data_IF_111909599143
#
_entry.id   IF_111909599143
#
_cell.length_a   1.000
_cell.length_b   1.000
_cell.length_c   1.000
_cell.angle_alpha   90.00
_cell.angle_beta   90.00
_cell.angle_gamma   90.00
#
_symmetry.space_group_name_H-M   'P 1'
#
loop_
_entity.id
_entity.type
_entity.pdbx_description
1 polymer ?
#
# COMPACT_ATOMS: atom_id res chain seq x y z
N UNK A 1 49.63 33.64 -11.09
CA UNK A 1 47.98 33.71 -11.40
C UNK A 1 47.05 33.56 -10.74
N UNK A 2 46.40 35.32 -10.63
CA UNK A 2 45.22 35.31 -9.57
C UNK A 2 44.57 34.30 -9.11
N UNK A 3 44.83 34.40 -7.59
CA UNK A 3 43.50 34.03 -6.57
C UNK A 3 43.24 34.99 -6.40
N UNK A 4 41.74 35.21 -6.49
CA UNK A 4 40.68 36.41 -5.64
C UNK A 4 40.63 36.02 -4.63
N UNK A 5 40.80 36.89 -3.72
CA UNK A 5 40.31 37.04 -2.22
C UNK A 5 39.04 37.92 -2.00
N UNK A 6 37.78 36.89 -1.81
CA UNK A 6 36.73 38.13 -0.91
C UNK A 6 36.68 38.21 1.06
N UNK A 7 37.02 39.29 1.25
CA UNK A 7 37.05 40.10 2.33
C UNK A 7 35.64 39.53 3.81
N UNK A 8 36.77 39.66 4.61
CA UNK A 8 36.05 39.41 6.46
C UNK A 8 35.13 40.25 6.15
N UNK A 9 34.13 40.70 7.11
CA UNK A 9 33.43 41.46 8.34
C UNK A 9 33.77 40.86 9.33
N UNK A 10 34.32 41.00 10.57
CA UNK A 10 33.83 40.55 11.83
C UNK A 10 33.88 42.16 12.58
N UNK A 11 32.82 42.50 13.57
CA UNK A 11 32.54 43.90 14.02
C UNK A 11 32.31 43.66 15.96
N UNK A 12 33.17 43.55 16.84
CA UNK A 12 33.23 44.01 17.70
C UNK A 12 33.44 44.97 18.37
N UNK A 13 32.69 45.11 19.79
CA UNK A 13 32.53 45.95 21.04
C UNK A 13 31.53 46.91 21.25
N UNK A 14 31.67 47.62 22.54
CA UNK A 14 31.89 47.40 24.01
C UNK A 14 30.65 48.04 24.31
N UNK A 15 30.73 48.14 26.05
CA UNK A 15 30.21 48.49 27.17
C UNK A 15 28.72 49.15 26.98
N UNK A 16 27.97 49.17 28.55
CA UNK A 16 28.34 49.20 29.60
C UNK A 16 27.26 48.94 30.63
N UNK A 17 27.37 48.44 31.90
CA UNK A 17 26.20 48.26 32.83
C UNK A 17 25.91 49.69 33.63
N UNK A 18 24.36 49.61 33.69
CA UNK A 18 23.72 50.99 34.51
C UNK A 18 22.81 50.44 35.53
N UNK A 19 22.56 50.20 36.57
CA UNK A 19 21.79 49.80 37.51
C UNK A 19 21.00 51.36 38.28
N UNK A 20 20.10 51.15 38.10
CA UNK A 20 19.01 52.22 39.32
C UNK A 20 18.12 51.97 39.69
N UNK A 21 17.75 51.69 40.61
CA UNK A 21 16.49 51.30 41.23
C UNK A 21 15.32 52.72 41.77
N UNK A 22 14.36 52.22 41.45
CA UNK A 22 12.93 53.36 42.25
C UNK A 22 11.60 52.71 41.73
N UNK A 23 10.98 51.82 43.01
CA UNK A 23 9.75 51.97 43.80
C UNK A 23 8.56 52.45 43.34
N UNK A 24 7.31 51.84 43.27
CA UNK A 24 5.84 51.77 43.46
C UNK A 24 5.33 53.04 42.71
N UNK A 25 3.55 53.09 42.15
CA UNK A 25 2.83 52.15 42.39
C UNK A 25 1.61 52.21 41.60
N UNK A 26 0.78 51.58 41.65
CA UNK A 26 0.09 50.70 40.52
C UNK A 26 -1.16 51.11 39.66
N UNK A 27 -1.93 50.11 38.45
CA UNK A 27 -3.07 49.32 37.96
C UNK A 27 -2.95 49.54 36.70
N UNK A 28 -3.63 48.69 35.68
CA UNK A 28 -4.55 47.39 36.28
C UNK A 28 -3.97 46.50 35.13
N UNK A 29 -4.06 45.08 35.36
CA UNK A 29 -3.41 44.18 34.74
C UNK A 29 -4.43 43.98 33.00
N UNK A 30 -3.61 43.37 32.20
CA UNK A 30 -4.41 42.81 31.47
C UNK A 30 -4.13 41.24 31.65
N UNK A 31 -5.30 40.87 31.66
CA UNK A 31 -5.88 39.77 32.07
C UNK A 31 -5.03 38.76 30.50
N UNK A 32 -3.85 38.32 30.80
CA UNK A 32 -3.27 36.85 29.66
C UNK A 32 -4.18 35.96 29.57
N UNK A 33 -4.99 35.69 28.42
CA UNK A 33 -5.80 34.17 29.09
C UNK A 33 -4.93 33.54 28.06
N UNK A 34 -4.41 32.40 28.54
CA UNK A 34 -3.93 31.31 27.62
C UNK A 34 -5.03 30.33 27.28
N UNK A 35 -5.60 31.18 25.61
CA UNK A 35 -6.10 30.21 24.57
C UNK A 35 -5.31 28.55 24.45
N UNK A 36 -5.53 28.13 25.25
CA UNK A 36 -4.71 26.50 25.26
C UNK A 36 -6.25 25.66 24.08
N UNK A 37 -6.07 26.16 23.17
CA UNK A 37 -6.84 25.26 21.56
C UNK A 37 -6.01 23.47 21.83
N UNK A 38 -7.28 22.86 23.01
CA UNK A 38 -7.20 21.31 23.07
C UNK A 38 -7.38 21.21 21.97
N UNK A 39 -6.85 21.02 20.77
CA UNK A 39 -7.20 20.25 19.75
C UNK A 39 -7.35 18.72 19.81
N UNK A 40 -8.35 18.65 20.57
CA UNK A 40 -8.54 16.89 21.18
C UNK A 40 -8.29 15.98 19.52
N UNK A 41 -6.92 15.58 19.40
CA UNK A 41 -6.79 14.67 18.24
C UNK A 41 -8.04 13.05 17.91
N UNK A 42 -8.64 13.75 17.37
CA UNK A 42 -8.83 12.26 16.06
C UNK A 42 -7.98 11.24 15.51
N UNK A 43 -6.56 11.00 16.87
CA UNK A 43 -5.74 10.26 15.74
C UNK A 43 -6.07 9.07 16.70
N UNK A 44 -6.94 9.07 17.88
CA UNK A 44 -7.16 7.74 18.51
C UNK A 44 -7.98 6.60 17.69
N UNK A 45 -8.73 7.16 16.99
CA UNK A 45 -9.57 6.11 16.45
C UNK A 45 -9.40 5.35 15.14
N UNK A 46 -7.86 6.01 14.64
CA UNK A 46 -7.20 5.27 13.49
C UNK A 46 -6.77 4.43 14.01
N UNK A 47 -5.93 4.87 15.17
CA UNK A 47 -5.08 3.83 16.21
C UNK A 47 -5.40 2.42 16.68
N UNK A 48 -6.55 2.45 16.97
CA UNK A 48 -7.40 1.33 18.08
C UNK A 48 -7.98 0.65 16.52
N UNK A 49 -8.65 1.39 15.32
CA UNK A 49 -8.27 0.35 14.32
C UNK A 49 -7.12 -0.31 13.42
N UNK A 50 -5.82 0.49 13.33
CA UNK A 50 -4.38 -0.16 13.26
C UNK A 50 -4.37 -1.34 14.16
N UNK A 51 -4.44 -1.31 15.54
CA UNK A 51 -4.37 -2.04 16.33
C UNK A 51 -5.50 -3.32 16.35
N UNK A 52 -6.40 -2.84 15.86
CA UNK A 52 -7.22 -4.44 15.63
C UNK A 52 -7.06 -5.25 14.52
N UNK A 53 -6.50 -4.70 13.11
CA UNK A 53 -6.01 -5.37 12.25
C UNK A 53 -4.81 -5.80 12.67
N UNK A 54 -4.09 -5.47 12.96
CA UNK A 54 -2.46 -6.10 13.53
C UNK A 54 -3.31 -7.40 14.90
N UNK A 55 -4.32 -7.37 15.94
CA UNK A 55 -4.38 -8.13 16.46
C UNK A 55 -5.06 -9.29 15.63
N UNK A 56 -5.63 -8.82 14.40
CA UNK A 56 -6.17 -9.98 13.86
C UNK A 56 -4.88 -10.65 12.88
N UNK A 57 -4.19 -9.94 12.96
CA UNK A 57 -2.29 -10.58 11.90
C UNK A 57 -1.82 -11.65 13.08
N UNK A 58 -1.61 -11.41 14.29
CA UNK A 58 -1.07 -11.95 15.45
C UNK A 58 -1.34 -13.19 15.88
N UNK A 59 -2.85 -13.58 15.88
CA UNK A 59 -3.49 -14.71 15.78
C UNK A 59 -3.76 -15.96 15.04
N UNK A 60 -4.05 -17.23 15.49
CA UNK A 60 -3.70 -18.61 14.73
C UNK A 60 -5.07 -18.49 13.83
N UNK A 61 -4.76 -17.32 12.61
CA UNK A 61 -5.82 -16.75 12.01
C UNK A 61 -6.63 -17.64 10.53
N UNK A 62 -5.76 -18.72 10.48
CA UNK A 62 -6.25 -19.32 8.97
C UNK A 62 -8.15 -20.04 9.70
N UNK A 63 -7.84 -19.92 10.98
CA UNK A 63 -9.46 -20.47 11.17
C UNK A 63 -10.76 -19.31 11.44
N UNK A 64 -10.09 -18.38 11.75
CA UNK A 64 -11.57 -17.12 12.22
C UNK A 64 -12.01 -16.37 11.00
N UNK A 65 -11.69 -16.35 9.58
CA UNK A 65 -12.07 -15.23 8.93
C UNK A 65 -13.16 -16.40 7.75
N UNK A 66 -12.95 -17.47 8.28
CA UNK A 66 -13.44 -18.71 7.40
C UNK A 66 -14.95 -18.50 7.63
N UNK A 67 -15.23 -17.99 8.84
CA UNK A 67 -16.98 -17.85 9.22
C UNK A 67 -16.75 -16.49 8.63
N UNK A 68 -16.70 -15.24 8.43
CA UNK A 68 -17.07 -14.48 7.49
C UNK A 68 -17.13 -14.31 5.95
N UNK A 69 -16.51 -15.69 5.18
CA UNK A 69 -16.42 -15.61 3.96
C UNK A 69 -17.22 -16.66 3.46
N UNK A 70 -18.63 -17.00 4.21
CA UNK A 70 -19.17 -18.34 4.60
C UNK A 70 -20.09 -19.09 2.45
N UNK A 71 -18.58 -19.45 1.77
CA UNK A 71 -19.43 -19.78 0.96
C UNK A 71 -19.06 -21.31 0.88
N UNK A 72 -20.12 -22.22 1.31
CA UNK A 72 -20.00 -23.60 1.15
C UNK A 72 -20.08 -24.52 -0.36
N UNK A 73 -18.99 -24.31 -0.95
CA UNK A 73 -18.81 -25.38 -1.92
C UNK A 73 -18.04 -26.41 -1.64
N UNK A 74 -18.33 -27.56 -1.45
CA UNK A 74 -16.96 -28.93 -1.50
C UNK A 74 -16.81 -28.96 -2.89
N UNK A 75 -15.58 -28.85 -2.92
CA UNK A 75 -15.16 -29.88 -4.57
C UNK A 75 -14.16 -30.75 -4.21
N UNK A 76 -14.30 -32.02 -5.23
CA UNK A 76 -13.42 -32.92 -4.50
C UNK A 76 -11.91 -33.07 -4.84
N UNK A 77 -11.65 -33.65 -4.28
CA UNK A 77 -9.76 -33.47 -3.97
C UNK A 77 -9.20 -34.21 -5.34
N UNK A 78 -8.70 -33.03 -6.06
CA UNK A 78 -7.33 -33.74 -6.84
C UNK A 78 -6.06 -33.64 -6.25
N UNK A 79 -5.54 -34.22 -6.80
CA UNK A 79 -4.26 -34.84 -5.79
C UNK A 79 -3.50 -33.67 -5.48
N UNK A 80 -3.38 -33.05 -4.48
CA UNK A 80 -2.98 -32.07 -3.82
C UNK A 80 -0.78 -32.32 -3.81
N UNK A 81 -0.42 -31.16 -4.41
CA UNK A 81 0.91 -30.72 -4.02
C UNK A 81 1.14 -30.71 -2.40
N UNK A 82 2.01 -31.61 -1.52
CA UNK A 82 1.63 -30.92 -0.20
C UNK A 82 2.30 -29.59 0.18
N UNK A 83 1.39 -28.66 0.47
CA UNK A 83 1.30 -27.62 0.35
C UNK A 83 1.43 -27.78 1.65
N UNK A 84 2.91 -27.22 2.79
CA UNK A 84 3.35 -27.04 4.07
C UNK A 84 3.19 -25.59 4.74
N UNK A 85 3.21 -24.86 3.99
CA UNK A 85 2.50 -23.33 4.66
C UNK A 85 2.55 -22.37 3.52
N UNK A 86 3.08 -21.09 4.31
CA UNK A 86 2.37 -19.89 3.37
C UNK A 86 3.98 -18.90 3.71
N UNK A 87 3.83 -17.66 3.13
CA UNK A 87 5.10 -16.86 2.87
C UNK A 87 3.95 -15.51 2.66
N UNK A 88 4.26 -14.49 3.46
CA UNK A 88 3.25 -13.33 3.02
C UNK A 88 4.52 -12.09 3.19
N UNK A 89 3.74 -10.88 2.21
CA UNK A 89 4.89 -9.87 2.76
C UNK A 89 3.99 -9.26 2.91
N UNK A 90 4.64 -8.12 3.92
CA UNK A 90 4.07 -7.32 4.73
C UNK A 90 4.91 -6.17 4.47
N UNK A 91 4.25 -5.25 5.16
CA UNK A 91 4.45 -3.80 5.04
C UNK A 91 5.20 -3.15 6.60
N UNK A 92 6.35 -2.38 6.89
CA UNK A 92 6.54 -2.34 7.87
C UNK A 92 5.83 -0.76 8.42
N UNK A 93 5.28 -0.07 7.94
CA UNK A 93 4.09 1.44 7.95
C UNK A 93 5.19 2.47 7.68
N UNK A 94 6.56 2.31 7.23
CA UNK A 94 7.72 3.30 7.12
C UNK A 94 7.24 4.44 6.01
N UNK A 95 6.00 4.53 5.55
CA UNK A 95 5.83 5.08 4.18
C UNK A 95 6.46 6.21 3.97
N UNK A 96 7.14 6.76 2.68
CA UNK A 96 7.15 7.83 2.20
C UNK A 96 6.65 8.08 0.30
N UNK A 97 6.42 9.45 0.61
CA UNK A 97 5.63 9.62 -0.85
C UNK A 97 6.99 9.85 -2.12
N UNK A 98 8.22 9.98 -1.72
CA UNK A 98 9.16 9.75 -2.62
C UNK A 98 10.27 8.48 -3.10
N UNK A 99 9.74 7.54 -1.87
CA UNK A 99 10.31 5.91 -1.96
C UNK A 99 9.59 5.38 -1.89
N UNK A 100 9.90 3.85 -2.53
CA UNK A 100 8.79 2.42 -2.16
C UNK A 100 9.47 1.74 -1.02
N UNK A 101 10.41 2.43 0.33
CA UNK A 101 10.55 1.81 1.06
C UNK A 101 9.82 2.03 1.96
N UNK A 102 9.94 0.53 2.79
CA UNK A 102 8.55 0.15 3.95
C UNK A 102 7.69 -0.19 3.63
N UNK A 103 7.47 -0.68 1.88
CA UNK A 103 5.81 -1.17 1.31
C UNK A 103 7.00 -2.45 0.88
N UNK A 104 6.24 -3.72 1.22
CA UNK A 104 6.07 -5.19 1.50
C UNK A 104 7.81 -5.23 1.77
N UNK A 105 8.19 -5.08 3.10
CA UNK A 105 9.98 -4.86 3.17
C UNK A 105 10.03 -5.91 4.38
N UNK A 106 8.21 -5.86 4.74
CA UNK A 106 8.73 -7.71 5.95
C UNK A 106 8.24 -8.79 5.34
N UNK A 107 8.77 -9.87 5.74
CA UNK A 107 8.28 -11.02 5.73
C UNK A 107 7.86 -12.22 6.76
N UNK A 108 6.55 -12.84 6.83
CA UNK A 108 6.31 -13.69 7.19
C UNK A 108 6.10 -15.25 6.73
N UNK A 109 6.71 -15.83 7.82
CA UNK A 109 6.64 -17.01 7.10
C UNK A 109 6.13 -18.08 7.91
N UNK A 110 5.47 -18.87 8.04
CA UNK A 110 4.20 -19.67 8.81
C UNK A 110 4.25 -21.12 7.75
N UNK A 111 4.67 -22.63 8.86
CA UNK A 111 4.99 -23.68 8.06
C UNK A 111 5.00 -24.89 8.90
N UNK A 112 4.30 -25.41 8.52
CA UNK A 112 3.37 -27.04 9.71
C UNK A 112 4.34 -27.85 9.00
N UNK A 113 4.38 -29.27 9.68
CA UNK A 113 4.36 -30.74 9.52
C UNK A 113 5.77 -30.24 8.86
N UNK A 114 6.80 -29.56 9.79
CA UNK A 114 7.90 -30.08 9.48
C UNK A 114 8.86 -30.60 9.81
N UNK A 115 9.64 -31.00 9.52
CA UNK A 115 10.66 -32.31 9.63
C UNK A 115 11.96 -31.94 10.64
N UNK A 116 12.45 -32.09 11.75
CA UNK A 116 13.68 -31.61 12.09
C UNK A 116 14.55 -31.97 11.12
N UNK A 117 15.81 -31.30 11.20
CA UNK A 117 16.75 -31.52 10.58
C UNK A 117 17.60 -32.55 10.81
N UNK A 118 18.38 -32.68 10.00
CA UNK A 118 19.33 -33.85 10.34
C UNK A 118 20.38 -33.39 11.21
N UNK A 119 20.90 -34.36 12.39
CA UNK A 119 21.97 -33.92 13.23
C UNK A 119 23.41 -33.29 12.77
N UNK A 120 23.20 -32.03 13.31
CA UNK A 120 24.11 -31.18 12.55
C UNK A 120 24.06 -30.32 11.83
N UNK A 121 22.82 -30.37 11.31
CA UNK A 121 22.42 -29.52 10.39
C UNK A 121 21.00 -28.38 11.08
N UNK A 122 21.29 -27.56 10.03
CA UNK A 122 19.83 -26.45 10.81
C UNK A 122 19.14 -25.77 8.77
N UNK A 123 17.71 -25.67 9.21
CA UNK A 123 17.08 -24.93 7.77
C UNK A 123 17.38 -23.48 7.96
N UNK A 124 17.53 -22.82 6.78
CA UNK A 124 17.98 -21.34 6.70
C UNK A 124 16.93 -21.03 5.54
N UNK A 125 16.34 -20.15 5.34
CA UNK A 125 15.33 -19.67 4.78
C UNK A 125 15.99 -18.16 3.64
N UNK A 126 15.86 -18.46 2.34
CA UNK A 126 16.24 -17.31 1.52
C UNK A 126 15.08 -16.88 0.57
N UNK A 127 15.30 -15.27 1.04
CA UNK A 127 14.72 -14.84 -0.25
C UNK A 127 15.53 -14.77 -2.26
N UNK A 128 14.99 -15.24 -3.21
CA UNK A 128 15.51 -15.01 -4.29
C UNK A 128 15.42 -14.48 -5.34
N UNK A 129 16.11 -13.52 -5.93
CA UNK A 129 15.86 -13.12 -7.23
C UNK A 129 15.18 -13.18 -7.91
N UNK A 130 14.67 -12.68 -9.10
CA UNK A 130 14.06 -13.21 -10.32
C UNK A 130 14.71 -13.75 -11.52
N UNK A 131 16.35 -13.25 -11.61
CA UNK A 131 17.25 -13.92 -12.18
C UNK A 131 18.18 -14.46 -11.36
N UNK A 132 17.86 -15.90 -11.36
CA UNK A 132 18.94 -17.37 -10.99
C UNK A 132 20.13 -17.26 -11.15
N UNK A 133 20.91 -16.43 -12.54
CA UNK A 133 21.62 -16.32 -13.11
C UNK A 133 22.64 -14.92 -12.42
N UNK A 134 21.95 -14.16 -11.80
CA UNK A 134 22.95 -13.09 -10.73
C UNK A 134 23.13 -13.66 -9.30
N UNK A 135 22.57 -15.32 -8.97
CA UNK A 135 22.93 -15.35 -7.66
C UNK A 135 22.46 -14.52 -6.36
N UNK A 136 21.82 -13.14 -6.17
CA UNK A 136 21.63 -12.68 -4.88
C UNK A 136 20.31 -13.21 -4.50
N UNK A 137 20.48 -13.52 -3.34
CA UNK A 137 20.12 -14.61 -2.62
C UNK A 137 19.71 -13.13 -1.00
N UNK A 138 18.85 -13.00 -0.61
CA UNK A 138 18.88 -12.63 1.04
C UNK A 138 18.48 -13.53 1.95
N UNK A 139 19.10 -13.29 2.77
CA UNK A 139 19.13 -14.58 3.97
C UNK A 139 17.58 -13.82 4.92
N UNK A 140 16.86 -14.64 5.09
CA UNK A 140 15.90 -14.29 6.09
C UNK A 140 15.85 -14.47 7.14
N UNK A 141 16.29 -16.08 7.68
CA UNK A 141 17.54 -16.54 9.05
C UNK A 141 17.12 -17.61 9.00
N UNK A 142 17.80 -18.09 10.29
CA UNK A 142 17.92 -19.63 10.36
C UNK A 142 16.75 -19.97 11.22
N UNK A 143 15.85 -20.95 10.40
CA UNK A 143 14.65 -21.78 11.21
C UNK A 143 14.60 -22.23 12.40
N UNK A 144 13.86 -22.48 13.42
CA UNK A 144 13.49 -22.99 14.46
C UNK A 144 12.37 -23.65 14.24
N UNK A 145 12.30 -25.00 14.18
CA UNK A 145 11.57 -25.98 13.86
C UNK A 145 10.70 -26.65 15.45
N UNK A 146 9.95 -26.40 16.12
CA UNK A 146 9.20 -26.39 17.33
C UNK A 146 7.91 -27.01 17.14
N UNK A 147 7.73 -28.70 17.11
CA UNK A 147 6.61 -29.93 17.04
C UNK A 147 6.85 -29.71 16.04
N UNK A 148 7.21 -29.85 14.54
CA UNK A 148 6.79 -29.54 13.64
C UNK A 148 6.04 -27.81 12.87
N UNK A 149 6.38 -27.13 13.57
CA UNK A 149 5.85 -25.81 13.28
C UNK A 149 7.14 -24.95 13.38
N UNK A 150 6.96 -23.72 11.93
CA UNK A 150 8.61 -23.09 11.98
C UNK A 150 7.26 -21.44 11.61
N UNK A 151 7.77 -20.67 12.58
CA UNK A 151 7.34 -19.25 12.62
C UNK A 151 8.72 -18.96 12.52
N UNK A 152 8.95 -17.26 11.54
CA UNK A 152 9.59 -16.49 11.09
C UNK A 152 9.32 -15.37 10.80
N UNK A 153 9.67 -14.63 11.39
CA UNK A 153 9.12 -13.18 10.73
C UNK A 153 10.55 -12.07 10.85
N UNK A 154 10.55 -11.81 9.40
CA UNK A 154 11.77 -10.85 9.09
C UNK A 154 11.43 -9.37 9.26
N UNK A 155 12.25 -8.19 9.74
CA UNK A 155 11.49 -7.09 9.90
C UNK A 155 12.19 -6.10 8.96
N UNK A 156 12.78 -6.65 7.78
CA UNK A 156 12.94 -5.30 7.08
C UNK A 156 14.55 -5.79 6.85
N UNK A 157 15.39 -5.23 5.74
CA UNK A 157 16.74 -4.91 6.06
C UNK A 157 16.68 -3.21 6.62
N UNK A 158 18.27 -2.93 6.46
CA UNK A 158 18.35 -1.13 7.12
C UNK A 158 17.71 -0.50 6.52
N UNK A 159 17.51 -0.98 5.20
CA UNK A 159 16.98 -0.20 3.82
C UNK A 159 15.26 0.15 3.72
N UNK A 160 15.13 -0.75 4.70
CA UNK A 160 13.41 -1.44 4.16
C UNK A 160 12.84 -1.28 2.58
N UNK A 161 13.69 -2.14 2.09
CA UNK A 161 14.26 -2.46 0.72
C UNK A 161 12.42 -3.24 0.39
N UNK A 162 11.98 -2.59 -0.95
CA UNK A 162 10.78 -3.11 -1.24
C UNK A 162 11.19 -4.92 -1.74
N UNK A 163 10.53 -5.80 -0.98
CA UNK A 163 11.24 -7.23 -1.11
C UNK A 163 10.30 -7.84 -2.00
N UNK A 164 9.14 -7.51 -2.67
CA UNK A 164 8.51 -7.72 -3.59
C UNK A 164 8.84 -6.93 -4.94
N UNK A 165 9.48 -5.79 -5.00
CA UNK A 165 10.57 -5.33 -6.08
C UNK A 165 11.20 -6.29 -6.90
N UNK A 166 12.03 -6.67 -6.11
CA UNK A 166 12.93 -7.49 -6.24
C UNK A 166 13.45 -9.02 -5.95
N UNK A 167 12.55 -9.47 -5.36
CA UNK A 167 12.40 -10.98 -5.51
C UNK A 167 11.04 -11.96 -6.01
N UNK A 168 10.87 -12.86 -5.86
CA UNK A 168 10.16 -14.11 -6.55
C UNK A 168 9.66 -15.08 -6.18
N UNK A 169 11.02 -15.71 -5.00
CA UNK A 169 10.96 -16.55 -4.38
C UNK A 169 11.10 -17.02 -3.41
N UNK A 170 11.17 -17.57 -2.76
CA UNK A 170 11.17 -18.58 -1.32
C UNK A 170 12.07 -19.51 -1.44
N UNK A 171 13.33 -19.70 -0.75
CA UNK A 171 13.73 -20.93 -0.70
C UNK A 171 13.98 -21.57 0.32
N UNK A 172 13.31 -22.73 1.12
CA UNK A 172 14.87 -23.48 2.63
C UNK A 172 15.76 -24.34 1.90
N UNK A 173 16.61 -24.21 2.43
CA UNK A 173 18.11 -25.02 2.41
C UNK A 173 18.14 -25.94 3.73
N UNK A 174 18.74 -27.09 4.03
CA UNK A 174 19.28 -27.61 4.82
C UNK A 174 20.92 -27.93 5.28
N UNK A 175 21.43 -27.00 6.06
CA UNK A 175 22.73 -26.60 5.57
C UNK A 175 23.14 -26.78 7.27
N UNK A 176 24.66 -26.75 7.37
CA UNK A 176 25.61 -27.00 8.16
C UNK A 176 25.19 -25.81 9.81
N UNK A 177 24.84 -26.21 10.72
CA UNK A 177 24.42 -25.78 11.83
C UNK A 177 25.32 -25.05 12.49
N UNK A 178 26.94 -25.39 12.41
CA UNK A 178 28.33 -24.50 13.09
C UNK A 178 28.58 -23.00 12.29
N UNK A 179 27.84 -22.84 11.25
CA UNK A 179 28.61 -21.54 10.14
C UNK A 179 27.37 -20.95 10.30
N UNK A 180 26.57 -19.72 9.93
CA UNK A 180 25.58 -18.89 9.44
C UNK A 180 25.84 -18.63 7.74
N UNK A 181 25.22 -19.45 6.65
CA UNK A 181 25.78 -19.69 5.76
C UNK A 181 25.38 -18.57 4.90
N UNK A 182 26.40 -17.55 3.97
CA UNK A 182 26.19 -15.89 3.64
C UNK A 182 25.54 -16.41 1.67
N UNK A 183 25.47 -17.82 1.58
CA UNK A 183 24.25 -17.83 0.50
C UNK A 183 23.68 -19.19 0.21
N UNK A 184 22.92 -19.68 -0.49
CA UNK A 184 22.49 -20.79 -0.03
C UNK A 184 23.06 -21.82 -0.88
N UNK A 185 22.57 -23.19 -0.62
CA UNK A 185 23.54 -24.49 -1.11
C UNK A 185 23.21 -24.38 -2.36
N UNK A 186 24.21 -24.72 -3.39
CA UNK A 186 23.77 -24.94 -4.56
C UNK A 186 23.83 -26.30 -5.08
N UNK A 187 24.02 -27.17 -4.25
CA UNK A 187 23.64 -28.75 -3.68
C UNK A 187 21.99 -28.54 -3.99
N UNK A 188 20.89 -28.91 -5.23
CA UNK A 188 20.06 -29.27 -5.01
C UNK A 188 19.31 -30.39 -3.92
N UNK A 189 20.08 -31.44 -3.75
CA UNK A 189 19.84 -32.41 -2.26
C UNK A 189 19.72 -31.86 -1.13
N UNK A 190 20.20 -30.27 -1.15
CA UNK A 190 19.75 -29.88 -0.48
C UNK A 190 19.04 -29.37 0.71
N UNK A 191 18.07 -29.04 -0.76
CA UNK A 191 16.83 -28.03 -1.08
C UNK A 191 15.79 -28.77 -0.35
N UNK A 192 14.54 -28.30 0.48
CA UNK A 192 13.51 -28.83 1.39
C UNK A 192 12.69 -28.09 1.10
N UNK A 193 12.12 -26.61 0.76
CA UNK A 193 10.68 -26.11 0.40
C UNK A 193 10.96 -25.16 -0.10
N UNK A 194 9.98 -25.14 -1.32
CA UNK A 194 10.21 -23.46 -1.63
C UNK A 194 8.77 -23.09 -1.82
N UNK A 195 8.88 -21.79 -2.32
CA UNK A 195 7.49 -20.94 -3.30
C UNK A 195 7.99 -19.97 -4.03
N UNK A 196 7.06 -20.19 -5.35
CA UNK A 196 7.40 -18.65 -6.04
C UNK A 196 6.18 -18.26 -6.84
N UNK A 197 6.65 -16.89 -7.34
CA UNK A 197 5.44 -16.14 -7.88
C UNK A 197 5.62 -16.66 -9.59
N UNK A 198 4.52 -17.42 -10.16
CA UNK A 198 4.50 -17.29 -11.12
C UNK A 198 4.83 -16.47 -12.27
N UNK A 199 6.24 -16.68 -13.14
CA UNK A 199 6.41 -15.56 -13.94
C UNK A 199 5.76 -15.69 -15.43
N UNK A 200 5.16 -16.98 -15.44
CA UNK A 200 4.58 -16.78 -16.93
C UNK A 200 3.67 -16.11 -17.17
N UNK A 201 3.98 -15.19 -18.83
CA UNK A 201 3.17 -14.33 -19.47
C UNK A 201 1.63 -14.91 -19.96
N UNK A 202 0.38 -14.11 -19.62
CA UNK A 202 -0.90 -14.66 -19.78
C UNK A 202 -0.81 -14.53 -21.60
N UNK A 203 -1.26 -15.23 -22.54
CA UNK A 203 -1.06 -15.77 -23.48
C UNK A 203 -2.28 -14.96 -24.60
N UNK A 204 -3.30 -14.11 -23.80
CA UNK A 204 -4.57 -13.78 -23.33
C UNK A 204 -4.03 -12.23 -23.69
N UNK A 205 -3.10 -11.91 -23.04
CA UNK A 205 -2.08 -10.18 -22.80
C UNK A 205 -1.58 -10.36 -24.10
N UNK A 206 -1.70 -10.13 -25.43
CA UNK A 206 -1.25 -9.72 -26.75
C UNK A 206 -0.77 -8.60 -26.58
N UNK A 207 -0.66 -7.49 -25.80
CA UNK A 207 -0.31 -6.28 -26.07
C UNK A 207 1.33 -6.25 -25.07
N UNK A 208 1.57 -6.71 -23.59
CA UNK A 208 1.81 -6.40 -22.62
C UNK A 208 2.36 -7.55 -22.26
N UNK A 209 1.82 -8.43 -22.26
CA UNK A 209 1.87 -9.86 -21.77
C UNK A 209 2.25 -10.06 -19.70
N UNK A 210 1.87 -9.72 -19.57
CA UNK A 210 2.73 -9.50 -18.02
C UNK A 210 2.14 -10.90 -17.32
N UNK A 211 2.59 -11.05 -16.37
CA UNK A 211 2.62 -12.71 -15.68
C UNK A 211 2.11 -12.12 -14.63
N UNK A 212 1.62 -13.39 -13.78
CA UNK A 212 1.36 -12.93 -11.97
C UNK A 212 2.29 -12.32 -11.80
N UNK A 213 3.10 -11.87 -11.17
CA UNK A 213 4.76 -11.42 -10.92
C UNK A 213 4.60 -9.69 -11.25
N UNK A 214 4.21 -9.66 -12.56
CA UNK A 214 3.82 -8.46 -12.76
C UNK A 214 2.42 -7.67 -12.48
N UNK A 215 1.40 -8.27 -12.54
CA UNK A 215 0.60 -7.66 -11.73
C UNK A 215 0.38 -7.32 -10.34
N UNK A 216 0.64 -8.56 -9.43
CA UNK A 216 1.40 -8.06 -7.82
C UNK A 216 2.09 -7.35 -7.80
N UNK A 217 3.20 -6.75 -8.88
CA UNK A 217 4.24 -5.44 -8.75
C UNK A 217 3.54 -4.13 -9.11
N UNK A 218 2.64 -4.41 -10.08
CA UNK A 218 2.01 -3.34 -10.52
C UNK A 218 0.92 -2.68 -9.29
N UNK A 219 0.79 -3.84 -8.66
CA UNK A 219 -0.47 -3.69 -7.67
C UNK A 219 0.32 -3.29 -6.31
N UNK A 220 1.04 -3.79 -5.75
CA UNK A 220 1.58 -3.39 -4.66
C UNK A 220 3.08 -3.09 -4.18
N UNK A 221 4.42 -3.11 -5.42
CA UNK A 221 5.87 -2.71 -5.31
C UNK A 221 6.07 -1.86 -6.54
N UNK A 222 5.73 -1.92 -7.90
CA UNK A 222 6.01 -0.96 -8.70
C UNK A 222 5.50 -0.78 -9.87
N UNK A 223 4.93 0.10 -9.93
CA UNK A 223 3.61 0.43 -11.39
C UNK A 223 4.34 1.46 -12.53
N UNK A 224 4.78 0.72 -13.69
CA UNK A 224 4.96 1.18 -14.81
C UNK A 224 5.13 2.80 -14.93
N UNK A 225 3.47 3.28 -14.82
CA UNK A 225 2.74 4.51 -15.23
C UNK A 225 3.07 5.35 -14.39
N UNK A 226 2.78 4.70 -12.66
CA UNK A 226 3.51 5.88 -11.30
C UNK A 226 5.00 5.98 -11.47
N UNK A 227 5.80 4.94 -11.75
CA UNK A 227 6.89 5.24 -11.71
C UNK A 227 7.32 6.50 -12.91
N UNK A 228 6.59 6.67 -14.14
CA UNK A 228 7.15 7.57 -15.14
C UNK A 228 6.26 9.11 -14.39
N UNK A 229 5.61 9.39 -13.34
CA UNK A 229 4.94 10.18 -12.61
C UNK A 229 5.93 10.28 -11.28
N UNK A 230 7.15 10.08 -11.04
CA UNK A 230 7.96 9.93 -9.94
C UNK A 230 7.23 9.41 -9.19
N UNK A 231 5.87 8.55 -8.85
CA UNK A 231 5.22 8.27 -7.70
C UNK A 231 5.54 6.72 -7.42
N UNK A 232 6.43 6.47 -6.60
CA UNK A 232 7.33 5.07 -6.15
C UNK A 232 5.99 4.08 -5.55
N UNK A 233 6.28 2.75 -5.33
CA UNK A 233 5.52 2.25 -5.20
C UNK A 233 4.27 1.81 -6.16
N UNK A 234 3.62 0.47 -5.95
CA UNK A 234 2.33 -0.03 -6.55
C UNK A 234 1.15 1.05 -6.23
N UNK A 235 -0.10 0.62 -7.17
CA UNK A 235 -1.25 1.12 -7.51
C UNK A 235 -2.17 1.57 -6.06
N UNK A 236 -1.48 0.50 -5.16
CA UNK A 236 -2.74 0.03 -3.71
C UNK A 236 -2.38 1.15 -2.85
N UNK A 237 -1.14 1.43 -2.74
CA UNK A 237 -0.73 2.40 -1.48
C UNK A 237 -1.08 4.11 -2.10
N UNK A 238 -0.96 4.21 -3.23
CA UNK A 238 -1.55 5.97 -4.01
C UNK A 238 -2.73 5.57 -3.77
N UNK A 239 -3.66 4.62 -3.93
CA UNK A 239 -5.34 4.79 -3.75
C UNK A 239 -5.32 5.29 -2.32
N UNK A 240 -4.86 3.90 -1.63
CA UNK A 240 -5.20 4.46 0.20
C UNK A 240 -4.95 5.89 0.50
N UNK A 241 -3.49 6.58 0.05
CA UNK A 241 -2.91 7.41 0.66
C UNK A 241 -3.75 8.77 0.02
N UNK A 242 -4.56 8.39 -1.29
CA UNK A 242 -5.08 9.80 -2.26
C UNK A 242 -6.64 9.65 -1.47
N UNK A 243 -7.41 8.77 -0.84
CA UNK A 243 -8.52 8.53 -0.68
C UNK A 243 -8.75 9.18 1.07
N UNK A 244 -7.61 8.84 1.66
CA UNK A 244 -7.49 9.66 2.85
C UNK A 244 -7.44 10.67 2.92
N UNK A 245 -6.83 11.74 1.97
CA UNK A 245 -6.90 12.96 1.64
C UNK A 245 -8.02 13.42 1.37
N UNK A 246 -9.01 12.94 0.95
CA UNK A 246 -10.16 12.91 0.41
C UNK A 246 -11.10 13.03 1.61
N UNK A 247 -11.03 12.10 2.49
CA UNK A 247 -11.54 12.09 3.75
C UNK A 247 -11.52 13.21 4.78
N UNK A 248 -9.91 13.45 5.01
CA UNK A 248 -9.22 14.25 5.84
C UNK A 248 -10.40 16.01 5.39
N UNK A 249 -10.02 16.23 4.16
CA UNK A 249 -10.49 17.75 3.60
C UNK A 249 -12.16 17.70 3.37
N UNK A 250 -12.77 16.32 3.08
CA UNK A 250 -14.31 16.61 3.55
C UNK A 250 -14.67 16.76 4.73
N UNK A 251 -13.88 16.19 6.19
CA UNK A 251 -14.32 16.20 7.58
C UNK A 251 -13.63 17.94 7.55
N UNK A 252 -12.67 18.34 7.34
CA UNK A 252 -11.98 19.57 7.17
C UNK A 252 -13.30 20.24 7.29
N UNK A 253 -13.80 20.52 5.72
CA UNK A 253 -14.93 21.57 4.95
C UNK A 253 -15.56 21.52 5.70
N UNK A 254 -16.59 20.24 6.55
CA UNK A 254 -17.70 20.20 7.22
C UNK A 254 -17.81 20.94 8.49
N UNK A 255 -16.37 20.76 9.22
CA UNK A 255 -16.09 21.56 10.76
C UNK A 255 -16.18 23.05 10.36
N UNK A 256 -15.44 23.24 9.53
CA UNK A 256 -15.44 25.15 9.38
C UNK A 256 -16.78 25.59 9.10
N UNK A 257 -17.62 24.63 8.75
CA UNK A 257 -19.14 25.27 8.30
C UNK A 257 -19.47 25.89 9.67
N UNK A 258 -18.94 25.15 10.97
CA UNK A 258 -19.44 25.70 12.52
C UNK A 258 -18.41 26.58 12.95
N UNK A 259 -17.75 26.79 12.31
CA UNK A 259 -16.51 28.32 12.44
C UNK A 259 -16.83 29.19 11.23
N UNK A 260 -17.65 29.36 10.75
CA UNK A 260 -18.02 29.98 9.37
C UNK A 260 -17.00 30.58 8.85
N UNK A 261 -16.04 29.44 8.17
CA UNK A 261 -14.79 29.57 7.71
C UNK A 261 -14.75 29.43 6.25
N UNK A 262 -15.72 30.17 5.67
CA UNK A 262 -16.07 29.70 4.35
C UNK A 262 -15.21 29.94 2.87
N UNK A 263 -13.53 30.55 3.23
CA UNK A 263 -12.79 30.14 2.38
C UNK A 263 -11.78 29.21 2.70
N UNK A 264 -11.75 28.57 4.10
CA UNK A 264 -11.29 27.47 4.10
C UNK A 264 -12.22 26.72 3.29
N UNK A 265 -13.07 26.25 3.60
CA UNK A 265 -14.17 25.25 3.26
C UNK A 265 -14.17 25.29 1.10
N UNK A 266 -14.09 26.18 0.73
CA UNK A 266 -14.07 26.69 -0.88
C UNK A 266 -12.14 26.00 -0.80
N UNK A 267 -11.35 25.90 0.03
CA UNK A 267 -10.19 25.41 -0.94
C UNK A 267 -10.18 23.98 -0.53
N UNK A 268 -10.57 23.18 0.40
CA UNK A 268 -11.04 21.76 0.73
C UNK A 268 -11.91 21.17 -0.52
N UNK A 269 -13.25 21.86 -1.42
CA UNK A 269 -13.55 21.23 -1.99
C UNK A 269 -12.81 21.36 -3.08
N UNK A 270 -11.87 22.02 -3.70
CA UNK A 270 -10.98 22.60 -4.54
C UNK A 270 -9.88 21.17 -4.38
N UNK A 271 -9.33 21.40 -3.16
CA UNK A 271 -8.31 19.77 -3.10
C UNK A 271 -8.82 18.30 -3.17
N UNK A 272 -10.28 18.45 -2.80
CA UNK A 272 -11.07 17.14 -3.04
C UNK A 272 -11.32 16.90 -4.61
N UNK A 273 -11.81 18.30 -5.22
CA UNK A 273 -11.69 17.79 -6.84
C UNK A 273 -10.88 17.71 -7.27
N UNK A 274 -9.27 17.90 -6.96
CA UNK A 274 -8.09 18.10 -7.61
C UNK A 274 -7.70 16.62 -7.96
N UNK A 275 -7.67 15.66 -6.22
CA UNK A 275 -7.43 14.51 -6.44
C UNK A 275 -8.68 13.22 -7.02
N UNK A 276 -9.81 13.81 -6.82
CA UNK A 276 -11.03 12.95 -8.06
C UNK A 276 -10.70 13.15 -9.37
N UNK A 277 -10.75 14.31 -9.88
CA UNK A 277 -10.58 14.60 -11.10
C UNK A 277 -9.07 14.53 -11.66
N UNK A 278 -8.45 14.84 -11.12
CA UNK A 278 -7.12 14.96 -11.36
C UNK A 278 -6.66 16.12 -12.38
N UNK A 279 -5.41 16.50 -12.77
CA UNK A 279 -5.24 18.25 -13.60
C UNK A 279 -6.04 17.90 -14.69
N UNK A 280 -6.44 16.52 -15.68
CA UNK A 280 -6.53 16.53 -17.04
C UNK A 280 -8.38 17.40 -16.94
N UNK A 281 -9.23 16.98 -15.97
CA UNK A 281 -10.59 16.78 -15.93
C UNK A 281 -10.88 18.08 -14.79
N UNK A 282 -10.01 18.33 -13.46
CA UNK A 282 -10.47 19.24 -12.33
C UNK A 282 -11.12 20.52 -12.76
N UNK A 283 -10.69 21.28 -13.99
CA UNK A 283 -10.86 22.70 -14.45
C UNK A 283 -12.26 22.49 -14.96
N UNK A 284 -13.25 21.37 -15.60
CA UNK A 284 -14.36 21.05 -15.41
C UNK A 284 -15.91 21.28 -14.84
N UNK A 285 -14.71 21.03 -13.42
CA UNK A 285 -15.61 20.88 -11.98
C UNK A 285 -15.51 21.80 -11.33
N UNK A 286 -14.95 23.13 -11.33
CA UNK A 286 -14.72 24.14 -10.41
C UNK A 286 -14.79 25.70 -11.61
N UNK A 287 -14.77 26.55 -10.82
CA UNK A 287 -14.87 28.21 -11.87
C UNK A 287 -13.67 28.02 -12.23
N UNK A 288 -13.77 28.80 -13.41
CA UNK A 288 -13.11 29.35 -14.43
C UNK A 288 -11.55 29.94 -13.83
N UNK A 289 -10.16 29.62 -13.50
CA UNK A 289 -9.44 30.02 -13.24
C UNK A 289 -9.01 29.52 -11.66
N UNK A 290 -9.52 28.79 -10.95
CA UNK A 290 -9.61 27.89 -10.44
C UNK A 290 -8.11 27.80 -10.27
N UNK A 291 -7.24 27.78 -9.18
CA UNK A 291 -6.03 26.99 -8.96
C UNK A 291 -5.63 26.12 -8.26
N UNK A 292 -4.99 24.77 -8.92
CA UNK A 292 -4.51 23.37 -8.19
C UNK A 292 -4.14 23.99 -6.93
N UNK A 293 -4.49 23.21 -5.81
CA UNK A 293 -3.96 23.13 -4.24
C UNK A 293 -3.64 22.37 -4.08
N UNK A 294 -3.10 21.21 -4.59
CA UNK A 294 -2.44 19.85 -4.07
C UNK A 294 -1.47 19.95 -4.86
N UNK A 295 -0.17 18.72 -4.31
CA UNK A 295 0.71 18.17 -5.31
C UNK A 295 0.53 18.21 -6.32
N UNK A 296 1.03 18.99 -7.63
CA UNK A 296 0.34 18.53 -9.05
C UNK A 296 1.02 17.14 -9.70
N UNK A 297 2.47 16.63 -8.62
CA UNK A 297 2.56 15.68 -9.04
C UNK A 297 1.90 14.30 -8.57
N UNK A 298 1.19 14.49 -7.21
CA UNK A 298 0.16 13.26 -7.00
C UNK A 298 -1.32 13.81 -7.86
N UNK A 299 -1.58 14.45 -8.45
CA UNK A 299 -2.98 15.13 -8.71
C UNK A 299 -2.73 14.74 -10.60
N UNK A 300 -1.54 14.05 -10.70
CA UNK A 300 -2.00 13.86 -12.46
C UNK A 300 -2.51 12.18 -12.39
N UNK A 301 -2.51 11.76 -11.76
CA UNK A 301 -3.28 10.01 -11.38
C UNK A 301 -4.55 10.81 -10.38
N UNK A 302 -5.44 10.76 -11.18
CA UNK A 302 -6.80 11.14 -10.67
C UNK A 302 -7.46 9.58 -9.97
N UNK A 303 -8.46 9.80 -8.98
CA UNK A 303 -8.63 8.74 -8.20
C UNK A 303 -10.22 7.84 -9.42
N UNK A 304 -10.17 9.21 -10.10
CA UNK A 304 -11.79 8.26 -10.79
C UNK A 304 -10.86 8.69 -12.46
N UNK A 305 -12.10 7.72 -13.26
CA UNK A 305 -11.75 7.48 -14.19
C UNK A 305 -13.14 7.98 -15.34
N UNK A 306 -12.66 9.01 -15.91
CA UNK A 306 -14.07 9.59 -16.98
C UNK A 306 -13.65 9.50 -18.14
N UNK A 307 -12.74 8.73 -18.95
CA UNK A 307 -12.61 8.48 -20.72
C UNK A 307 -11.39 7.05 -20.48
N UNK A 308 -11.84 5.97 -20.25
CA UNK A 308 -11.25 4.66 -20.10
C UNK A 308 -10.54 4.55 -22.11
N UNK A 309 -10.78 5.53 -22.96
CA UNK A 309 -10.14 5.15 -23.90
C UNK A 309 -8.59 6.61 -24.34
N UNK A 310 -8.96 7.56 -23.69
CA UNK A 310 -8.21 8.89 -23.68
C UNK A 310 -7.04 9.22 -22.23
N UNK A 311 -8.05 8.74 -21.38
CA UNK A 311 -7.63 9.39 -19.81
C UNK A 311 -6.07 8.77 -19.74
N UNK A 312 -5.29 9.53 -19.87
CA UNK A 312 -3.74 9.03 -19.07
C UNK A 312 -2.81 9.89 -18.58
N UNK A 313 -2.84 9.57 -17.47
CA UNK A 313 -3.37 7.77 -16.62
C UNK A 313 -4.36 7.72 -16.45
N UNK A 314 -4.41 6.09 -16.51
CA UNK A 314 -5.52 6.11 -16.04
C UNK A 314 -6.37 6.23 -14.72
N UNK A 315 -7.38 6.86 -14.02
CA UNK A 315 -7.95 6.92 -13.18
C UNK A 315 -7.41 5.38 -12.08
N UNK A 316 -7.10 5.59 -10.57
CA UNK A 316 -6.28 4.50 -9.72
C UNK A 316 -7.33 3.27 -9.79
N UNK A 317 -8.63 3.67 -9.41
CA UNK A 317 -9.60 2.83 -9.17
C UNK A 317 -9.67 1.52 -10.01
N UNK A 318 -9.82 1.78 -11.64
CA UNK A 318 -10.02 1.56 -12.72
C UNK A 318 -8.44 1.34 -12.79
N UNK A 319 -7.53 1.53 -13.19
CA UNK A 319 -6.14 1.09 -13.18
C UNK A 319 -5.75 0.00 -12.35
N UNK A 320 -6.57 -0.14 -11.13
CA UNK A 320 -6.27 -1.43 -9.86
C UNK A 320 -7.31 -2.44 -10.63
N UNK A 321 -8.70 -2.24 -11.07
CA UNK A 321 -8.96 -3.34 -11.56
C UNK A 321 -8.91 -4.07 -13.00
N UNK A 322 -8.08 -3.13 -13.69
CA UNK A 322 -6.94 -3.65 -14.91
C UNK A 322 -6.41 -4.58 -14.53
N UNK A 323 -5.53 -4.58 -13.22
CA UNK A 323 -4.56 -5.82 -13.24
C UNK A 323 -4.95 -6.42 -12.51
N UNK A 324 -6.34 -6.49 -11.44
CA UNK A 324 -7.08 -7.32 -10.55
C UNK A 324 -7.78 -8.45 -11.92
N UNK A 325 -7.99 -8.16 -12.85
CA UNK A 325 -8.86 -8.70 -13.77
C UNK A 325 -7.56 -9.40 -14.46
N UNK A 326 -6.33 -8.77 -15.57
CA UNK A 326 -5.42 -9.92 -16.02
C UNK A 326 -5.05 -10.61 -14.87
N UNK A 327 -4.34 -10.44 -13.22
CA UNK A 327 -4.47 -11.64 -12.49
C UNK A 327 -5.06 -12.49 -12.12
N UNK A 328 -6.64 -12.72 -12.50
CA UNK A 328 -7.18 -13.91 -12.69
C UNK A 328 -6.75 -14.64 -13.62
N UNK A 329 -7.18 -14.11 -14.99
CA UNK A 329 -6.35 -14.55 -16.29
C UNK A 329 -5.03 -15.08 -16.33
N UNK A 330 -4.30 -14.53 -14.71
CA UNK A 330 -2.53 -15.17 -15.07
C UNK A 330 -2.78 -16.72 -14.81
N UNK A 331 -1.40 -17.38 -15.92
CA UNK A 331 -1.57 -18.09 -15.42
C UNK A 331 -0.62 -18.84 -13.97
N UNK A 332 -0.87 -19.67 -13.63
CA UNK A 332 -0.21 -20.47 -12.35
C UNK A 332 -0.64 -19.19 -10.99
N UNK A 333 -2.26 -18.54 -11.28
CA UNK A 333 -2.69 -17.72 -10.39
C UNK A 333 -3.43 -18.64 -9.56
N UNK A 334 -3.52 -18.79 -8.15
CA UNK A 334 -4.51 -19.88 -7.72
C UNK A 334 -6.03 -19.81 -7.44
N UNK A 335 -6.55 -20.64 -6.83
CA UNK A 335 -8.23 -20.25 -7.19
C UNK A 335 -8.64 -19.16 -5.51
N UNK A 336 -7.82 -19.13 -4.68
CA UNK A 336 -8.12 -18.18 -3.83
C UNK A 336 -7.73 -16.84 -3.94
N UNK A 337 -6.25 -16.52 -4.97
CA UNK A 337 -5.69 -14.94 -5.62
C UNK A 337 -6.97 -14.89 -6.45
N UNK A 338 -7.55 -15.83 -7.23
CA UNK A 338 -8.46 -15.39 -8.11
C UNK A 338 -10.17 -14.89 -7.26
N UNK A 339 -10.15 -15.81 -6.56
CA UNK A 339 -11.50 -15.55 -5.19
C UNK A 339 -11.80 -14.23 -4.74
N UNK A 340 -10.15 -14.10 -4.37
CA UNK A 340 -10.14 -12.55 -3.66
C UNK A 340 -9.87 -11.60 -4.51
N UNK A 341 -8.80 -11.77 -5.65
CA UNK A 341 -9.45 -10.41 -6.79
C UNK A 341 -10.58 -10.46 -7.21
N UNK A 342 -11.85 -10.91 -7.43
CA UNK A 342 -13.20 -10.70 -7.74
C UNK A 342 -13.77 -9.90 -6.43
N UNK A 343 -12.85 -10.35 -5.78
CA UNK A 343 -14.21 -9.74 -3.94
C UNK A 343 -13.45 -8.32 -4.13
N UNK A 344 -12.13 -7.92 -4.17
CA UNK A 344 -11.48 -6.76 -4.11
C UNK A 344 -12.12 -5.91 -5.68
N UNK A 345 -12.19 -6.32 -6.79
CA UNK A 345 -12.80 -5.78 -7.67
C UNK A 345 -14.03 -5.22 -7.56
N UNK A 346 -15.23 -5.97 -7.02
CA UNK A 346 -16.04 -5.37 -6.17
C UNK A 346 -16.38 -4.58 -5.37
N UNK A 347 -15.54 -4.81 -4.48
CA UNK A 347 -15.40 -3.78 -3.71
C UNK A 347 -15.31 -2.28 -3.69
N UNK A 348 -13.91 -2.38 -5.06
CA UNK A 348 -13.27 -1.31 -5.92
C UNK A 348 -14.74 -0.58 -6.38
N UNK A 349 -15.95 -1.09 -6.97
CA UNK A 349 -16.71 -0.41 -7.93
C UNK A 349 -17.46 0.23 -6.84
N UNK A 350 -17.79 -0.12 -5.44
CA UNK A 350 -18.19 0.56 -4.60
C UNK A 350 -17.95 1.85 -4.19
N UNK A 351 -16.50 1.70 -4.14
CA UNK A 351 -15.47 3.13 -3.59
C UNK A 351 -15.75 3.99 -4.97
N UNK A 352 -15.60 3.68 -6.07
CA UNK A 352 -15.87 4.22 -7.23
C UNK A 352 -17.30 4.89 -7.00
N UNK A 353 -18.50 4.10 -6.80
CA UNK A 353 -20.02 4.85 -6.47
C UNK A 353 -19.61 5.83 -5.60
N UNK A 354 -19.32 5.88 -4.30
CA UNK A 354 -19.18 6.82 -3.07
C UNK A 354 -18.03 7.89 -3.55
N UNK A 355 -16.94 7.60 -4.30
CA UNK A 355 -16.32 8.61 -4.46
C UNK A 355 -16.59 9.64 -5.45
N UNK A 356 -17.64 9.09 -6.92
CA UNK A 356 -18.56 9.88 -7.69
C UNK A 356 -19.25 10.81 -6.80
N UNK A 357 -19.98 10.64 -5.64
CA UNK A 357 -20.85 11.17 -5.02
C UNK A 357 -20.16 11.90 -3.81
N UNK A 358 -18.91 11.78 -3.39
CA UNK A 358 -18.23 13.35 -3.35
C UNK A 358 -18.01 14.01 -3.74
N UNK A 359 -17.44 13.57 -4.68
CA UNK A 359 -17.63 14.50 -6.32
C UNK A 359 -18.87 15.65 -6.31
N UNK A 360 -19.92 14.45 -6.58
CA UNK A 360 -21.09 15.34 -7.05
C UNK A 360 -21.56 16.36 -6.06
N UNK A 361 -21.05 16.10 -4.60
CA UNK A 361 -21.33 17.24 -3.46
C UNK A 361 -20.11 18.35 -3.61
N UNK A 362 -19.04 17.87 -3.52
CA UNK A 362 -17.64 18.99 -3.86
C UNK A 362 -18.14 20.13 -4.79
N UNK A 363 -18.63 19.62 -6.12
CA UNK A 363 -18.95 19.96 -7.37
C UNK A 363 -20.16 21.11 -6.80
N UNK A 364 -21.21 20.89 -6.33
CA UNK A 364 -22.55 21.53 -6.16
C UNK A 364 -21.57 22.91 -5.15
N UNK A 365 -20.99 22.40 -3.85
CA UNK A 365 -20.34 23.17 -2.78
C UNK A 365 -19.58 24.34 -3.35
N UNK A 366 -18.27 23.91 -4.41
CA UNK A 366 -17.47 24.81 -4.90
C UNK A 366 -17.93 25.85 -5.49
N UNK A 367 -19.25 25.80 -6.11
CA UNK A 367 -20.19 26.54 -7.22
C UNK A 367 -21.06 27.83 -6.31
N UNK A 368 -20.91 27.34 -4.52
CA UNK A 368 -21.82 28.77 -4.08
C UNK A 368 -21.73 29.49 -3.39
N UNK A 369 -21.68 30.51 -3.50
CA UNK A 369 -21.34 31.86 -2.13
C UNK A 369 -21.28 31.63 -1.29
N UNK A 370 -20.21 32.47 -0.29
CA UNK A 370 -20.05 32.76 1.01
C UNK A 370 -21.50 32.12 1.73
N UNK A 371 -22.24 33.13 1.48
CA UNK A 371 -23.58 32.99 2.12
C UNK A 371 -24.69 32.28 2.00
N UNK A 372 -24.56 31.33 0.50
CA UNK A 372 -25.18 30.14 0.14
C UNK A 372 -24.77 28.94 1.46
N UNK A 373 -23.01 28.88 1.49
CA UNK A 373 -22.03 27.61 2.41
C UNK A 373 -22.88 27.92 3.73
N UNK A 374 -23.50 29.19 4.36
CA UNK A 374 -23.70 29.20 5.74
C UNK A 374 -25.09 28.48 5.53
N UNK A 375 -26.00 28.22 5.01
CA UNK A 375 -27.12 28.10 4.89
C UNK A 375 -27.30 26.44 5.45
N UNK A 376 -28.48 25.47 6.33
CA UNK A 376 -28.23 24.80 6.81
C UNK A 376 -28.62 23.62 5.87
N UNK A 377 -28.92 24.09 4.09
CA UNK A 377 -29.12 23.06 3.60
C UNK A 377 -27.86 22.47 2.78
N UNK A 378 -27.04 23.67 2.73
CA UNK A 378 -24.98 23.21 2.65
C UNK A 378 -24.66 22.40 3.53
N UNK A 379 -24.93 22.76 4.66
CA UNK A 379 -24.57 21.75 5.77
C UNK A 379 -24.86 20.19 4.88
N UNK A 380 -25.92 19.84 4.78
CA UNK A 380 -26.54 18.80 4.59
C UNK A 380 -25.71 17.77 3.57
N UNK A 381 -25.52 18.85 2.55
CA UNK A 381 -24.71 18.14 1.46
C UNK A 381 -23.21 17.86 1.88
N UNK A 382 -23.09 18.74 3.15
CA UNK A 382 -21.24 18.42 3.65
C UNK A 382 -21.36 17.74 4.08
N UNK A 383 -22.42 17.18 5.05
CA UNK A 383 -22.62 15.99 5.95
C UNK A 383 -22.81 14.80 5.04
N UNK A 384 -23.62 15.10 4.03
CA UNK A 384 -23.50 13.51 2.66
C UNK A 384 -21.98 13.58 2.42
N UNK A 385 -20.81 14.30 1.81
CA UNK A 385 -19.99 14.13 1.52
C UNK A 385 -19.22 13.49 2.37
N UNK A 386 -18.85 14.18 3.74
CA UNK A 386 -18.11 13.45 5.10
C UNK A 386 -18.70 12.06 5.08
N UNK A 387 -19.95 11.43 4.53
CA UNK A 387 -20.03 10.28 4.92
C UNK A 387 -19.85 9.38 3.94
N UNK A 388 -20.01 9.92 2.61
CA UNK A 388 -19.64 9.02 1.48
C UNK A 388 -18.08 9.19 1.66
N UNK A 389 -17.37 9.78 1.79
CA UNK A 389 -15.82 9.93 2.09
C UNK A 389 -15.43 8.85 2.87
N UNK A 390 -16.10 8.87 4.26
CA UNK A 390 -15.47 7.76 5.39
C UNK A 390 -16.28 6.31 4.98
N UNK A 391 -17.22 6.05 4.81
CA UNK A 391 -17.80 5.02 3.71
C UNK A 391 -16.51 4.23 2.37
N UNK A 392 -16.38 4.98 1.88
CA UNK A 392 -15.20 5.07 1.04
C UNK A 392 -14.17 4.93 1.69
N UNK A 393 -13.89 5.12 2.86
CA UNK A 393 -12.10 4.53 3.10
C UNK A 393 -12.72 3.22 4.48
N UNK A 394 -13.19 4.01 5.00
CA UNK A 394 -13.30 2.95 6.33
C UNK A 394 -14.37 1.54 6.21
N UNK A 395 -15.15 1.64 5.12
CA UNK A 395 -16.17 0.62 4.85
C UNK A 395 -17.64 1.22 5.44
N UNK A 396 -19.00 0.45 5.45
CA UNK A 396 -19.80 0.83 6.05
C UNK A 396 -20.86 -0.70 6.36
N UNK A 397 -21.22 -0.81 7.11
CA UNK A 397 -22.25 -2.12 7.37
C UNK A 397 -23.22 -2.18 6.95
N UNK A 398 -23.96 -2.98 6.16
CA UNK A 398 -24.71 -3.10 5.20
C UNK A 398 -25.83 -3.73 5.91
N UNK A 399 -27.20 -3.09 6.08
CA UNK A 399 -28.22 -3.76 7.23
C UNK A 399 -28.66 -4.44 6.52
N UNK A 400 -29.50 -4.53 5.30
CA UNK A 400 -29.84 -5.33 4.45
C UNK A 400 -29.44 -7.12 3.94
N UNK A 401 -27.76 -6.68 4.24
CA UNK A 401 -27.62 -8.29 4.14
C UNK A 401 -26.31 -8.35 5.46
N UNK A 402 -26.23 -7.63 6.45
CA UNK A 402 -25.71 -8.12 7.79
C UNK A 402 -24.22 -8.05 7.84
N UNK A 403 -23.40 -7.26 6.14
CA UNK A 403 -22.12 -7.78 6.15
C UNK A 403 -21.30 -6.44 6.19
N UNK A 404 -20.53 -6.30 6.39
CA UNK A 404 -19.15 -5.16 6.49
C UNK A 404 -19.25 -5.42 4.51
N UNK A 405 -19.24 -3.88 4.14
CA UNK A 405 -19.17 -4.14 2.92
C UNK A 405 -17.97 -2.43 3.53
N UNK A 406 -16.72 -3.49 2.31
CA UNK A 406 -15.35 -3.06 2.53
C UNK A 406 -15.31 -1.32 1.77
N UNK A 407 -14.28 -0.89 2.73
CA UNK A 407 -13.66 0.53 1.84
C UNK A 407 -11.90 0.23 1.39
N UNK A 408 -11.50 1.29 1.40
CA UNK A 408 -10.04 1.53 0.36
C UNK A 408 -9.39 0.79 1.74
N UNK A 409 -9.43 1.30 2.95
CA UNK A 409 -8.20 0.25 4.05
C UNK A 409 -8.48 -1.20 4.45
N UNK A 410 -9.80 -1.64 4.09
CA UNK A 410 -10.07 -3.08 3.80
C UNK A 410 -8.88 -3.60 2.45
N UNK A 411 -9.56 -2.96 1.34
CA UNK A 411 -9.09 -3.17 0.23
C UNK A 411 -7.61 -3.34 0.01
N UNK A 412 -6.93 -2.13 0.63
CA UNK A 412 -5.30 -2.29 0.89
C UNK A 412 -4.56 -3.51 1.69
N UNK A 413 -4.99 -4.07 2.75
CA UNK A 413 -4.69 -5.51 3.02
C UNK A 413 -5.12 -6.59 2.21
N UNK A 414 -7.07 -6.59 1.52
CA UNK A 414 -6.68 -7.43 0.69
C UNK A 414 -5.91 -7.79 -0.47
N UNK A 415 -5.26 -6.16 -0.76
CA UNK A 415 -4.46 -6.38 -2.00
C UNK A 415 -3.32 -7.24 -1.82
N UNK A 416 -2.76 -6.90 -0.36
CA UNK A 416 -1.11 -7.41 0.20
C UNK A 416 -1.34 -8.97 0.14
N UNK A 417 -2.53 -9.01 0.26
CA UNK A 417 -2.79 -11.02 0.41
C UNK A 417 -3.02 -11.53 -0.61
N UNK A 418 -2.53 -10.67 -1.78
CA UNK A 418 -3.03 -11.55 -3.50
C UNK A 418 -1.70 -12.25 -3.27
N UNK A 419 -0.59 -11.15 -3.06
CA UNK A 419 0.66 -11.60 -2.92
C UNK A 419 1.35 -13.09 -1.84
N UNK A 420 0.30 -13.80 -1.36
CA UNK A 420 0.51 -14.89 -0.06
C UNK A 420 1.09 -15.96 -1.39
N UNK A 421 2.09 -16.58 -1.12
CA UNK A 421 2.54 -18.39 -1.42
C UNK A 421 2.51 -19.14 -0.94
N UNK A 422 2.37 -20.42 -1.55
CA UNK A 422 2.00 -21.43 -1.01
C UNK A 422 3.21 -21.82 -0.64
N UNK A 423 4.09 -22.54 0.75
CA UNK A 423 5.26 -23.08 0.17
C UNK A 423 4.56 -24.75 0.26
N UNK A 424 5.65 -25.10 -1.02
CA UNK A 424 5.85 -26.65 -1.33
C UNK A 424 7.62 -27.60 -0.44
N UNK A 425 6.82 -28.52 -0.31
CA UNK A 425 8.10 -29.97 -0.31
C UNK A 425 9.26 -29.37 -2.18
N UNK A 426 10.48 -29.79 -1.91
CA UNK A 426 11.38 -29.71 -2.85
C UNK A 426 11.46 -31.19 -3.02
N UNK A 427 10.58 -31.96 -4.26
CA UNK A 427 11.06 -33.31 -4.51
C UNK A 427 12.44 -33.86 -4.50
N UNK A 428 13.06 -34.92 -3.72
CA UNK A 428 14.81 -35.28 -3.49
C UNK A 428 14.94 -35.25 -5.34
N UNK A 429 15.26 -34.80 -5.81
CA UNK A 429 15.89 -34.89 -6.83
C UNK A 429 16.96 -36.14 -7.03
N UNK A 430 16.47 -37.27 -7.93
CA UNK A 430 17.48 -37.80 -7.99
C UNK A 430 18.73 -37.76 -8.96
N UNK A 431 19.87 -37.59 -8.60
CA UNK A 431 20.62 -37.04 -9.02
C UNK A 431 21.14 -37.46 -10.59
N UNK A 432 20.69 -37.05 -11.88
CA UNK A 432 20.61 -36.65 -13.16
C UNK A 432 21.03 -35.34 -13.32
N UNK A 433 22.03 -34.81 -14.35
CA UNK A 433 22.02 -33.63 -14.86
C UNK A 433 21.06 -32.62 -15.58
N UNK A 434 21.01 -31.70 -15.26
CA UNK A 434 19.68 -30.58 -15.70
C UNK A 434 19.26 -30.96 -17.02
N UNK A 435 18.51 -31.40 -17.48
CA UNK A 435 17.78 -31.68 -19.13
C UNK A 435 17.45 -30.31 -19.20
N UNK A 436 18.17 -29.20 -19.86
CA UNK A 436 18.21 -27.95 -20.43
C UNK A 436 16.55 -28.32 -20.67
N UNK A 437 15.85 -27.22 -20.18
CA UNK A 437 14.55 -26.56 -20.86
C UNK A 437 14.97 -26.19 -22.35
N UNK A 438 14.44 -26.18 -23.51
CA UNK A 438 14.97 -25.53 -24.72
C UNK A 438 14.37 -23.83 -24.48
N UNK A 439 16.20 -23.57 -25.08
CA UNK A 439 16.11 -22.07 -25.31
C UNK A 439 15.13 -22.17 -26.66
N UNK A 440 13.84 -21.79 -26.76
CA UNK A 440 12.97 -20.82 -27.54
C UNK A 440 13.88 -19.69 -27.70
N UNK A 441 14.97 -19.51 -29.51
CA UNK A 441 15.33 -18.37 -29.40
C UNK A 441 14.03 -17.53 -29.83
N UNK A 442 13.09 -16.35 -28.88
CA UNK A 442 12.65 -15.38 -29.73
C UNK A 442 13.19 -14.42 -30.30
N UNK A 443 13.63 -14.47 -31.62
CA UNK A 443 14.61 -13.63 -32.85
C UNK A 443 13.88 -12.12 -32.44
N UNK A 444 13.99 -11.17 -31.69
CA UNK A 444 13.73 -9.93 -31.69
C UNK A 444 13.99 -9.46 -33.28
N UNK A 445 13.84 -9.14 -33.84
CA UNK A 445 13.72 -8.06 -35.26
C UNK A 445 13.72 -6.84 -34.79
N UNK A 446 14.62 -6.09 -34.90
CA UNK A 446 14.65 -4.63 -34.47
C UNK A 446 13.88 -3.94 -36.11
N UNK A 447 12.58 -3.72 -35.95
CA UNK A 447 12.29 -2.22 -37.24
C UNK A 447 11.31 -1.49 -35.93
#
# INVERSE_FOLDING_TARGET
MRNLDTSKHNISYPFTSNTTTTTTTPSPAPHKHPHRNRLTPILILSGAVLISAILILAGPGAGLLSSLFGNKTRIPPLAASQGVGHIFFMSSGQINEHTSQGIADEIELDLSNIASPAPGKSYYAWLLNDDPAEGKALLLGQLSVNHGAVYLHYSGDPQHTNLLEVADRLLVTEEDASTVPNLPSLDTSTWRYMAQIPQIPNPSDAVHHYSLLNHLRHLLASDPTLELLDMPGGLDIWLFRNVQKVLEWSGSARDDWTTQGTGLMHRQFIRVLDYLDGLSYVQNDVPPGTPVLVDTRIARASLLEFNVQQQEPPGLLYHIGLHLQGLVGSPGATAQQKQLAIQIDTAINKVNALLQGVRQDARRLVMMTDAQLLQPSSLSILDDMVKQAQDAFVGQFDPTTGEIENGVTQIHYAIQRLATLDVTVVPASHSGPPQGLPLQTALYKHE
#
